data_IF_577014162828
#
_entry.id   IF_577014162828
#
_cell.length_a   1.000
_cell.length_b   1.000
_cell.length_c   1.000
_cell.angle_alpha   90.00
_cell.angle_beta   90.00
_cell.angle_gamma   90.00
#
_symmetry.space_group_name_H-M   'P 1'
#
loop_
_entity.id
_entity.type
_entity.pdbx_description
1 polymer ?
#
# COMPACT_ATOMS: atom_id res chain seq x y z
N UNK A 1 -29.97 41.86 -12.59
CA UNK A 1 -29.38 41.22 -13.62
C UNK A 1 -27.40 40.04 -12.73
N UNK A 2 -27.34 40.83 -11.97
CA UNK A 2 -25.86 40.49 -11.01
C UNK A 2 -26.22 39.41 -10.13
N UNK A 3 -27.43 39.30 -9.63
CA UNK A 3 -27.21 37.71 -8.65
C UNK A 3 -27.88 36.90 -9.21
N UNK A 4 -27.87 36.81 -10.68
CA UNK A 4 -27.90 35.20 -11.67
C UNK A 4 -26.69 34.56 -12.15
N UNK A 5 -25.72 35.38 -12.35
CA UNK A 5 -23.99 35.49 -12.75
C UNK A 5 -23.45 35.11 -11.70
N UNK A 6 -23.96 35.00 -10.20
CA UNK A 6 -22.88 34.27 -8.62
C UNK A 6 -23.50 33.12 -8.81
N UNK A 7 -24.60 32.95 -8.71
CA UNK A 7 -25.14 31.32 -8.89
C UNK A 7 -24.42 30.37 -9.70
N UNK A 8 -24.08 30.88 -11.01
CA UNK A 8 -23.77 30.08 -12.54
C UNK A 8 -22.41 29.88 -11.92
N UNK A 9 -21.50 31.21 -11.66
CA UNK A 9 -20.69 30.53 -11.26
C UNK A 9 -19.93 30.01 -10.05
N UNK A 10 -20.62 29.54 -8.50
CA UNK A 10 -20.88 28.98 -7.46
C UNK A 10 -21.34 27.18 -8.47
N UNK A 11 -21.79 27.16 -9.40
CA UNK A 11 -22.07 25.77 -9.97
C UNK A 11 -20.99 25.26 -10.54
N UNK A 12 -20.20 26.30 -11.96
CA UNK A 12 -18.83 26.35 -12.26
C UNK A 12 -17.89 25.43 -11.81
N UNK A 13 -18.06 26.06 -10.51
CA UNK A 13 -16.62 26.05 -9.75
C UNK A 13 -16.82 24.61 -9.04
N UNK A 14 -18.05 24.06 -8.35
CA UNK A 14 -18.81 22.82 -8.05
C UNK A 14 -18.40 21.98 -8.72
N UNK A 15 -18.66 22.38 -10.45
CA UNK A 15 -18.89 20.96 -11.37
C UNK A 15 -17.44 21.19 -11.70
N UNK A 16 -16.39 21.36 -11.42
CA UNK A 16 -14.99 21.17 -11.85
C UNK A 16 -14.21 20.04 -10.58
N UNK A 17 -14.97 20.11 -9.77
CA UNK A 17 -14.35 19.14 -8.68
C UNK A 17 -15.09 17.66 -8.88
N UNK A 18 -16.10 17.45 -9.60
CA UNK A 18 -15.54 16.46 -10.13
C UNK A 18 -15.49 15.42 -11.52
N UNK A 19 -14.68 14.79 -11.38
CA UNK A 19 -13.81 13.91 -12.56
C UNK A 19 -12.57 15.62 -13.50
N UNK A 20 -11.64 15.25 -12.47
CA UNK A 20 -10.45 15.34 -13.11
C UNK A 20 -10.03 13.57 -13.37
N UNK A 21 -9.77 13.80 -14.62
CA UNK A 21 -9.69 12.47 -15.30
C UNK A 21 -8.25 12.69 -15.73
N UNK A 22 -7.47 13.62 -15.51
CA UNK A 22 -5.84 13.57 -15.96
C UNK A 22 -5.03 13.20 -15.17
N UNK A 23 -4.11 12.39 -15.36
CA UNK A 23 -2.65 12.24 -14.82
C UNK A 23 -2.13 13.54 -13.76
N UNK A 24 -1.51 13.65 -13.10
CA UNK A 24 -1.45 14.33 -11.95
C UNK A 24 -0.10 14.44 -11.58
N UNK A 25 0.87 14.95 -10.62
CA UNK A 25 2.28 14.92 -10.38
C UNK A 25 2.58 15.57 -8.83
N UNK A 26 2.73 14.54 -7.98
CA UNK A 26 2.83 14.78 -6.78
C UNK A 26 3.98 14.55 -6.08
N UNK A 27 4.79 15.77 -5.35
CA UNK A 27 6.02 15.19 -4.58
C UNK A 27 6.22 14.09 -3.95
N UNK A 28 7.40 13.59 -4.59
CA UNK A 28 8.03 12.49 -3.54
C UNK A 28 9.08 12.86 -2.57
N UNK A 29 8.71 13.12 -1.49
CA UNK A 29 9.44 13.39 -0.43
C UNK A 29 10.21 11.94 0.16
N UNK A 30 11.65 12.09 0.46
CA UNK A 30 11.89 11.12 1.40
C UNK A 30 11.66 10.89 2.70
N UNK A 31 10.83 10.10 3.50
CA UNK A 31 10.85 9.94 5.20
C UNK A 31 11.26 9.27 6.16
N UNK A 32 11.27 9.10 7.28
CA UNK A 32 11.59 8.53 7.63
C UNK A 32 11.25 7.59 8.77
N UNK A 33 9.82 7.52 8.65
CA UNK A 33 8.33 6.89 9.27
C UNK A 33 7.25 6.50 8.74
N UNK A 34 6.77 4.98 9.02
CA UNK A 34 5.48 5.03 8.24
C UNK A 34 4.02 5.81 8.78
N UNK A 35 4.69 7.06 10.00
CA UNK A 35 3.37 8.04 10.03
C UNK A 35 3.27 8.66 8.57
N UNK A 36 4.76 9.65 8.45
CA UNK A 36 4.84 10.26 7.07
C UNK A 36 3.98 9.76 6.04
N UNK A 37 4.26 8.40 6.03
CA UNK A 37 3.26 8.30 4.27
C UNK A 37 1.51 8.69 4.64
N UNK A 38 1.45 8.41 5.96
CA UNK A 38 0.33 8.96 5.43
C UNK A 38 -0.12 10.04 5.20
N UNK A 39 0.79 11.14 5.28
CA UNK A 39 0.54 12.11 4.78
C UNK A 39 0.76 12.77 3.12
N UNK A 40 1.50 11.47 2.24
CA UNK A 40 1.45 10.92 1.08
C UNK A 40 0.19 10.60 0.41
N UNK A 41 -0.11 9.33 1.48
CA UNK A 41 -1.66 8.62 1.47
C UNK A 41 -2.73 10.10 1.12
N UNK A 42 -2.98 10.42 1.99
CA UNK A 42 -4.21 11.43 2.18
C UNK A 42 -4.16 12.35 1.17
N UNK A 43 -2.82 12.68 0.31
CA UNK A 43 -2.96 14.21 -0.29
C UNK A 43 -3.04 13.15 -1.77
N UNK A 44 -2.64 11.81 -1.84
CA UNK A 44 -3.32 10.99 -3.05
C UNK A 44 -4.48 10.65 -3.12
N UNK A 45 -5.32 10.34 -2.17
CA UNK A 45 -6.61 10.24 -1.57
C UNK A 45 -7.90 11.48 -2.23
N UNK A 46 -6.91 12.75 -1.71
CA UNK A 46 -8.02 14.23 -1.76
C UNK A 46 -7.57 14.42 -3.33
N UNK A 47 -6.56 14.33 -3.65
CA UNK A 47 -6.72 14.86 -5.21
C UNK A 47 -7.32 14.00 -6.19
N UNK A 48 -7.50 12.61 -5.87
CA UNK A 48 -8.69 11.74 -6.90
C UNK A 48 -9.89 12.06 -6.45
N UNK A 49 -10.14 13.12 -5.25
CA UNK A 49 -11.53 12.98 -5.29
C UNK A 49 -11.89 12.79 -4.06
N UNK A 50 -11.50 11.67 -3.54
CA UNK A 50 -12.50 11.26 -2.66
C UNK A 50 -12.26 11.83 -0.80
N UNK A 51 -12.90 10.90 0.03
CA UNK A 51 -12.48 11.41 1.54
C UNK A 51 -12.14 10.19 2.56
N UNK A 52 -11.39 10.43 3.39
CA UNK A 52 -11.35 9.47 4.41
C UNK A 52 -11.98 8.21 4.66
N UNK A 53 -13.51 8.60 4.75
CA UNK A 53 -14.81 7.78 4.77
C UNK A 53 -14.89 7.00 3.26
N UNK A 54 -14.17 7.06 2.41
CA UNK A 54 -14.87 5.79 1.69
C UNK A 54 -14.00 4.76 1.64
N UNK A 55 -15.14 3.65 1.25
CA UNK A 55 -14.83 2.31 1.24
C UNK A 55 -13.92 1.87 0.12
N UNK A 56 -12.62 0.86 0.86
CA UNK A 56 -11.83 0.62 -0.21
C UNK A 56 -11.75 -0.78 0.15
N UNK A 57 -11.99 -1.66 -1.09
CA UNK A 57 -11.73 -3.32 -0.79
C UNK A 57 -10.10 -3.72 -0.58
N UNK A 58 -9.70 -4.12 0.73
CA UNK A 58 -8.57 -4.19 1.90
C UNK A 58 -7.31 -4.63 0.67
N UNK A 59 -7.68 -5.66 0.66
CA UNK A 59 -6.40 -6.27 -0.79
C UNK A 59 -6.34 -5.91 -2.33
N UNK A 60 -7.12 -4.32 -2.65
CA UNK A 60 -6.81 -3.87 -3.53
C UNK A 60 -5.54 -2.86 -3.42
N UNK A 61 -5.08 -2.59 -2.20
CA UNK A 61 -4.22 -2.07 -1.96
C UNK A 61 -2.69 -2.29 -1.51
N UNK A 62 -2.05 -1.61 -2.47
CA UNK A 62 -0.30 -1.72 -2.38
C UNK A 62 0.65 -0.70 -2.26
N UNK A 63 1.62 -0.94 -1.79
CA UNK A 63 2.19 0.59 -1.50
C UNK A 63 3.85 -0.17 -1.44
N UNK A 64 4.56 0.26 -2.45
CA UNK A 64 5.77 0.23 -2.78
C UNK A 64 6.81 1.22 -2.16
N UNK A 65 7.80 0.36 -1.52
CA UNK A 65 8.26 2.00 -0.78
C UNK A 65 10.17 1.58 -1.31
N UNK A 66 10.99 2.42 -1.25
CA UNK A 66 12.18 1.95 -1.38
C UNK A 66 13.07 2.85 -0.19
N UNK A 67 14.12 2.06 0.16
CA UNK A 67 14.67 2.47 1.83
C UNK A 67 15.86 2.76 1.12
N UNK A 68 16.65 3.75 0.99
CA UNK A 68 18.28 4.05 1.08
C UNK A 68 18.69 5.23 2.12
N UNK A 69 19.80 5.14 2.46
CA UNK A 69 20.57 5.64 3.00
C UNK A 69 20.08 6.81 4.46
N UNK A 70 18.67 5.31 5.14
CA UNK A 70 18.28 5.73 6.28
C UNK A 70 16.88 6.32 6.06
N UNK A 71 16.59 6.81 5.20
CA UNK A 71 15.34 6.82 4.67
C UNK A 71 14.47 6.29 3.58
N UNK A 72 12.68 6.54 3.95
CA UNK A 72 11.82 5.44 2.76
C UNK A 72 12.08 7.04 1.14
N UNK A 73 11.33 6.26 0.54
CA UNK A 73 10.43 7.02 -0.74
C UNK A 73 9.34 6.34 -1.14
N UNK A 74 8.52 6.44 -1.76
CA UNK A 74 7.51 5.55 -2.37
C UNK A 74 8.40 5.06 -3.48
N UNK A 75 8.05 4.17 -3.84
CA UNK A 75 8.27 3.51 -5.38
C UNK A 75 6.81 3.46 -5.95
N UNK A 76 5.94 2.83 -5.34
CA UNK A 76 4.10 3.06 -5.98
C UNK A 76 3.45 3.08 -4.74
N UNK A 77 1.87 3.62 -5.05
CA UNK A 77 1.13 3.18 -4.29
C UNK A 77 -0.13 2.75 -5.37
N UNK A 78 -0.73 2.03 -5.14
CA UNK A 78 -2.21 1.40 -6.16
C UNK A 78 -3.50 1.08 -4.65
N UNK A 79 -4.28 1.73 -5.04
CA UNK A 79 -5.59 1.78 -4.67
C UNK A 79 -6.87 0.94 -5.60
N UNK A 80 -7.51 0.30 -5.53
CA UNK A 80 -8.78 0.30 -6.34
C UNK A 80 -10.35 0.50 -5.63
N UNK A 81 -10.98 1.28 -6.07
CA UNK A 81 -12.35 1.67 -5.70
C UNK A 81 -13.12 0.74 -6.23
N UNK A 82 -13.96 -0.11 -5.51
CA UNK A 82 -15.20 -1.11 -6.06
C UNK A 82 -16.10 -0.18 -6.60
N UNK A 83 -16.69 -0.23 -7.80
CA UNK A 83 -17.87 0.49 -8.82
C UNK A 83 -18.79 -0.38 -8.99
N UNK A 84 -19.08 -1.67 -8.76
CA UNK A 84 -20.12 -2.21 -9.20
C UNK A 84 -19.57 -3.93 -9.82
N UNK A 85 -20.42 -4.40 -10.40
CA UNK A 85 -20.27 -5.89 -10.66
C UNK A 85 -20.85 -6.89 -10.26
N UNK A 86 -20.74 -8.28 -10.56
CA UNK A 86 -21.17 -9.32 -9.94
C UNK A 86 -20.46 -10.10 -9.36
N UNK A 87 -20.44 -11.16 -8.47
CA UNK A 87 -20.10 -12.97 -8.70
C UNK A 87 -18.81 -13.18 -9.64
N UNK A 88 -17.89 -13.17 -10.08
CA UNK A 88 -17.13 -13.47 -10.96
C UNK A 88 -16.58 -12.40 -11.93
N UNK A 89 -17.33 -10.78 -11.62
CA UNK A 89 -16.86 -10.00 -12.86
C UNK A 89 -16.76 -8.44 -11.47
N UNK A 90 -16.04 -8.28 -10.77
CA UNK A 90 -16.53 -6.97 -9.98
C UNK A 90 -15.45 -6.12 -10.94
N UNK A 91 -15.96 -4.69 -10.82
CA UNK A 91 -15.03 -3.48 -11.74
C UNK A 91 -14.77 -2.73 -10.73
N UNK A 92 -13.61 -1.61 -10.40
CA UNK A 92 -13.07 -1.60 -10.34
C UNK A 92 -12.46 -0.04 -10.90
N UNK A 93 -12.52 1.31 -10.18
CA UNK A 93 -11.71 2.10 -10.93
C UNK A 93 -10.01 2.12 -9.91
N UNK A 94 -9.19 2.39 -10.52
CA UNK A 94 -8.02 1.84 -9.93
C UNK A 94 -7.08 3.52 -10.25
N UNK A 95 -6.49 3.59 -9.33
CA UNK A 95 -5.54 4.61 -8.89
C UNK A 95 -4.02 4.02 -8.23
N UNK A 96 -3.49 4.93 -9.37
CA UNK A 96 -1.87 3.88 -9.52
C UNK A 96 -0.85 5.75 -8.91
N UNK A 97 -0.12 5.60 -8.55
CA UNK A 97 1.10 6.68 -8.73
C UNK A 97 2.37 5.89 -8.36
N UNK A 98 3.40 6.01 -9.16
CA UNK A 98 4.73 5.59 -9.37
C UNK A 98 5.58 6.58 -9.35
N UNK A 99 6.76 6.14 -9.02
CA UNK A 99 7.81 7.05 -8.70
C UNK A 99 8.89 7.38 -10.07
N UNK A 100 8.95 8.93 -10.29
CA UNK A 100 9.56 9.28 -11.30
C UNK A 100 10.63 9.96 -11.28
N UNK A 101 11.40 9.57 -10.09
CA UNK A 101 12.71 10.12 -9.16
C UNK A 101 12.35 11.23 -8.30
N UNK A 102 11.83 12.14 -8.40
CA UNK A 102 11.42 13.37 -7.06
C UNK A 102 10.08 13.73 -7.14
N UNK A 103 9.36 13.08 -8.25
CA UNK A 103 8.00 13.05 -7.83
C UNK A 103 7.03 11.92 -8.22
N UNK A 104 6.09 11.53 -7.56
CA UNK A 104 4.90 10.11 -8.01
C UNK A 104 3.97 11.27 -9.18
N UNK A 105 4.09 10.28 -10.52
CA UNK A 105 3.23 10.63 -11.96
C UNK A 105 2.07 9.76 -10.92
N UNK A 106 1.23 10.21 -10.97
CA UNK A 106 -0.27 9.66 -10.75
C UNK A 106 -1.53 9.56 -11.58
N UNK A 107 -2.20 8.33 -11.92
CA UNK A 107 -3.03 8.02 -13.17
C UNK A 107 -3.80 7.39 -12.51
N UNK A 108 -5.31 7.16 -13.14
CA UNK A 108 -6.37 6.58 -12.68
C UNK A 108 -6.80 6.05 -14.18
N UNK A 109 -7.63 4.56 -13.88
CA UNK A 109 -7.95 3.65 -14.84
C UNK A 109 -9.26 2.53 -14.17
N UNK A 110 -9.92 1.89 -15.24
CA UNK A 110 -10.77 1.21 -14.94
C UNK A 110 -10.26 -0.25 -15.40
N UNK A 111 -10.29 -1.57 -14.28
CA UNK A 111 -10.15 -2.89 -13.97
C UNK A 111 -11.34 -3.66 -13.70
N UNK A 112 -11.50 -4.74 -14.43
CA UNK A 112 -12.10 -6.07 -13.48
C UNK A 112 -11.35 -7.02 -12.88
N UNK A 113 -11.98 -7.53 -12.31
CA UNK A 113 -11.38 -8.80 -11.26
C UNK A 113 -12.28 -9.89 -11.20
N UNK A 114 -11.62 -10.74 -11.64
CA UNK A 114 -12.47 -12.27 -11.61
C UNK A 114 -12.20 -12.86 -10.47
N UNK A 115 -13.07 -12.54 -8.93
CA UNK A 115 -12.87 -13.21 -7.83
C UNK A 115 -14.11 -13.60 -7.53
N UNK A 116 -14.15 -15.19 -6.48
CA UNK A 116 -15.42 -15.83 -6.16
C UNK A 116 -16.65 -14.80 -5.37
N UNK A 117 -15.00 -13.84 -4.65
CA UNK A 117 -16.34 -12.92 -3.56
C UNK A 117 -15.61 -11.67 -3.67
N UNK A 118 -16.32 -10.78 -3.45
CA UNK A 118 -16.05 -8.94 -3.16
C UNK A 118 -15.15 -9.42 -2.01
N UNK A 119 -14.01 -8.79 -2.24
CA UNK A 119 -12.97 -8.60 -0.66
C UNK A 119 -13.84 -7.87 0.60
N UNK A 120 -13.74 -7.79 1.94
CA UNK A 120 -14.14 -6.79 2.57
C UNK A 120 -13.36 -5.43 2.31
N UNK A 121 -14.70 -4.69 2.60
CA UNK A 121 -14.26 -3.16 2.35
C UNK A 121 -14.34 -2.75 3.68
N UNK A 122 -12.47 -1.51 4.16
CA UNK A 122 -12.32 -0.72 5.09
C UNK A 122 -12.10 0.61 4.78
N UNK A 123 -12.53 1.03 5.56
CA UNK A 123 -12.75 3.13 5.40
C UNK A 123 -11.14 3.29 5.08
N UNK A 124 -10.57 4.46 3.65
CA UNK A 124 -9.69 5.03 3.24
C UNK A 124 -8.58 5.54 4.68
N UNK A 125 -9.28 5.42 5.65
CA UNK A 125 -8.65 5.81 7.20
C UNK A 125 -7.97 4.65 7.81
N UNK A 126 -8.77 3.82 8.02
CA UNK A 126 -8.46 2.63 8.35
C UNK A 126 -7.19 1.86 8.13
N UNK A 127 -6.73 2.37 6.53
CA UNK A 127 -5.53 1.64 6.18
C UNK A 127 -4.47 2.40 6.62
N UNK A 128 -4.37 3.55 6.94
CA UNK A 128 -2.97 4.05 7.40
C UNK A 128 -3.01 3.86 8.82
N UNK A 129 -4.17 3.95 9.23
CA UNK A 129 -3.91 3.58 10.84
C UNK A 129 -3.31 2.45 11.33
N UNK A 130 -4.06 0.96 10.42
CA UNK A 130 -3.19 -0.92 10.37
C UNK A 130 -1.48 -0.33 10.17
N UNK A 131 -1.18 0.45 8.83
CA UNK A 131 -0.07 0.42 8.49
C UNK A 131 0.76 1.36 9.67
N UNK A 132 0.48 2.74 10.24
CA UNK A 132 1.21 2.89 11.29
C UNK A 132 1.29 2.20 12.44
N UNK A 133 0.40 1.35 13.27
CA UNK A 133 1.21 0.22 14.03
C UNK A 133 2.66 -0.36 13.49
N UNK A 134 2.87 -0.15 12.26
CA UNK A 134 4.00 -1.14 12.12
C UNK A 134 5.06 -0.09 11.98
N UNK A 135 6.21 -0.64 12.73
CA UNK A 135 7.34 0.11 12.79
C UNK A 135 8.45 -0.34 11.76
N UNK A 136 8.67 0.00 10.53
CA UNK A 136 9.26 -0.54 9.40
C UNK A 136 10.84 -0.26 9.52
N UNK A 137 11.30 0.81 10.03
CA UNK A 137 12.83 1.02 10.62
C UNK A 137 13.33 -0.37 11.94
N UNK A 138 12.40 -0.29 12.70
CA UNK A 138 12.81 -1.45 13.63
C UNK A 138 12.97 -2.29 12.72
N UNK A 139 11.36 -2.99 11.85
CA UNK A 139 11.38 -4.14 10.93
C UNK A 139 12.86 -4.51 10.03
N UNK A 140 13.42 -3.20 9.50
CA UNK A 140 14.27 -3.51 8.44
C UNK A 140 15.37 -3.64 9.45
N UNK A 141 16.18 -2.93 10.67
CA UNK A 141 16.91 -2.96 11.34
C UNK A 141 17.24 -4.59 11.65
N UNK A 142 15.61 -5.59 12.00
CA UNK A 142 16.02 -6.79 13.14
C UNK A 142 16.17 -7.76 11.70
N UNK A 143 15.30 -7.38 10.56
CA UNK A 143 15.97 -8.28 9.30
C UNK A 143 17.28 -8.60 9.15
N UNK A 144 18.35 -7.19 9.07
CA UNK A 144 19.49 -7.00 8.73
C UNK A 144 20.30 -7.42 9.86
N UNK A 145 20.47 -7.69 10.96
CA UNK A 145 20.85 -8.15 12.41
C UNK A 145 20.70 -9.81 12.50
N UNK A 146 19.59 -10.18 12.41
CA UNK A 146 19.05 -11.48 12.68
C UNK A 146 19.93 -12.72 11.28
N UNK A 147 19.99 -12.05 9.88
CA UNK A 147 20.49 -12.55 8.98
C UNK A 147 21.95 -12.28 8.57
N UNK A 148 22.34 -11.04 9.39
CA UNK A 148 23.79 -10.56 8.84
C UNK A 148 23.94 -10.24 7.98
N UNK A 149 23.14 -9.46 7.16
CA UNK A 149 22.47 -8.84 5.88
C UNK A 149 23.36 -8.02 5.62
N UNK A 150 24.91 -7.66 5.29
CA UNK A 150 25.95 -6.56 5.50
C UNK A 150 25.97 -5.86 3.62
N UNK A 151 26.53 -5.00 3.59
CA UNK A 151 26.11 -4.41 2.21
C UNK A 151 25.35 -3.79 1.26
N UNK A 152 24.35 -3.95 2.00
CA UNK A 152 23.12 -3.74 1.64
C UNK A 152 23.10 -2.80 0.44
N UNK A 153 22.96 -2.32 -0.83
CA UNK A 153 22.82 -1.18 -1.51
C UNK A 153 21.74 -0.82 -2.06
N UNK A 154 20.47 -1.60 -1.66
CA UNK A 154 19.39 -0.92 -2.00
C UNK A 154 18.21 -1.92 -1.34
N UNK A 155 17.09 -1.36 -0.86
CA UNK A 155 15.83 -2.43 -0.22
C UNK A 155 14.64 -1.84 -0.69
N UNK A 156 13.59 -2.79 -0.97
CA UNK A 156 12.57 -2.62 -1.54
C UNK A 156 11.41 -3.11 -0.87
N UNK A 157 10.83 -2.29 -0.04
CA UNK A 157 9.42 -2.25 1.01
C UNK A 157 8.19 -2.74 0.38
N UNK A 158 7.05 -4.15 -0.53
CA UNK A 158 6.32 -4.08 -0.52
C UNK A 158 5.20 -4.14 0.76
N UNK A 159 4.02 -3.60 0.72
CA UNK A 159 3.41 -3.84 2.05
C UNK A 159 1.91 -3.91 0.93
N UNK A 160 1.51 -5.20 1.43
CA UNK A 160 -0.22 -5.55 0.82
C UNK A 160 -1.10 -5.83 2.16
N UNK A 161 -2.48 -5.88 1.97
CA UNK A 161 -3.16 -6.18 2.76
C UNK A 161 -4.10 -7.67 2.27
N UNK A 162 -4.16 -8.72 2.93
CA UNK A 162 -4.20 -10.29 2.52
C UNK A 162 -5.25 -11.00 3.46
N UNK A 163 -6.19 -11.44 2.89
CA UNK A 163 -7.06 -12.46 4.04
C UNK A 163 -6.86 -13.53 3.77
N UNK A 164 -6.45 -14.18 4.76
CA UNK A 164 -6.22 -15.84 4.82
C UNK A 164 -7.07 -16.86 5.42
N UNK A 165 -7.57 -18.11 4.79
CA UNK A 165 -8.41 -18.23 5.56
C UNK A 165 -8.04 -19.65 6.44
N UNK A 166 -7.43 -19.55 7.33
CA UNK A 166 -6.52 -20.89 8.23
C UNK A 166 -5.86 -21.47 6.92
N UNK A 167 -5.04 -20.76 6.91
CA UNK A 167 -3.74 -21.20 5.79
C UNK A 167 -2.25 -21.44 6.51
N UNK A 168 -2.01 -22.26 6.26
CA UNK A 168 -0.41 -22.79 7.30
C UNK A 168 0.57 -22.34 5.93
N UNK A 169 1.11 -21.55 6.48
CA UNK A 169 2.84 -21.32 6.04
C UNK A 169 3.85 -22.00 6.88
N UNK A 170 4.43 -22.94 5.70
CA UNK A 170 5.69 -23.82 6.16
C UNK A 170 6.79 -23.08 5.47
N UNK A 171 7.97 -22.52 6.36
CA UNK A 171 8.89 -22.22 5.91
C UNK A 171 10.07 -23.01 5.17
N UNK A 172 9.87 -24.30 4.75
CA UNK A 172 10.29 -25.68 4.15
C UNK A 172 9.81 -24.93 2.71
N UNK A 173 8.63 -24.99 2.15
CA UNK A 173 8.59 -24.68 1.29
C UNK A 173 8.34 -23.51 -0.18
N UNK A 174 9.04 -22.47 0.28
CA UNK A 174 8.75 -21.15 -0.21
C UNK A 174 10.59 -21.48 -0.14
N UNK A 175 10.97 -21.11 -1.60
CA UNK A 175 12.61 -21.16 -2.04
C UNK A 175 12.86 -19.60 -2.55
N UNK A 176 11.64 -18.46 -2.33
CA UNK A 176 11.50 -17.13 -2.53
C UNK A 176 12.03 -16.49 -1.75
N UNK A 177 11.48 -16.72 -0.44
CA UNK A 177 10.69 -15.85 0.52
C UNK A 177 11.20 -16.51 2.10
N UNK A 178 11.95 -16.16 2.92
CA UNK A 178 12.07 -16.48 4.10
C UNK A 178 10.40 -15.55 4.90
N UNK A 179 9.56 -16.79 5.83
CA UNK A 179 8.20 -16.50 6.50
C UNK A 179 8.70 -15.59 7.57
N UNK A 180 8.26 -14.52 8.02
CA UNK A 180 8.41 -14.34 9.44
C UNK A 180 7.22 -13.81 10.01
N UNK A 181 6.49 -14.17 11.27
CA UNK A 181 5.36 -14.15 11.61
C UNK A 181 5.40 -12.81 12.58
N UNK A 182 5.17 -11.71 13.06
CA UNK A 182 5.01 -10.98 14.02
C UNK A 182 3.72 -10.58 14.83
N UNK A 183 3.96 -11.36 15.94
CA UNK A 183 2.82 -11.40 16.55
C UNK A 183 2.97 -11.29 18.20
N UNK A 184 2.12 -10.56 18.99
CA UNK A 184 2.52 -10.76 20.59
C UNK A 184 3.88 -9.67 21.06
N UNK A 185 3.80 -8.96 20.18
CA UNK A 185 5.48 -8.01 19.85
C UNK A 185 6.57 -8.95 19.64
N UNK A 186 6.54 -9.99 18.88
CA UNK A 186 8.33 -10.64 18.78
C UNK A 186 7.61 -10.80 17.60
N UNK A 187 8.97 -11.14 16.68
CA UNK A 187 9.17 -11.82 15.30
C UNK A 187 9.39 -13.35 15.84
N UNK A 188 9.14 -14.66 14.92
CA UNK A 188 8.94 -15.46 15.19
C UNK A 188 9.65 -16.33 13.80
N UNK A 189 10.29 -17.14 13.91
CA UNK A 189 11.27 -17.37 12.08
C UNK A 189 10.82 -18.98 12.68
N UNK A 190 11.33 -19.48 11.43
CA UNK A 190 11.61 -21.18 11.35
C UNK A 190 10.43 -21.92 11.75
N UNK A 191 9.91 -21.31 12.02
CA UNK A 191 8.66 -22.49 12.87
C UNK A 191 7.48 -22.40 11.46
N UNK A 192 6.37 -23.15 11.30
CA UNK A 192 5.44 -23.12 10.56
C UNK A 192 4.04 -22.33 11.35
N UNK A 193 3.62 -21.66 11.12
CA UNK A 193 2.48 -20.76 11.79
C UNK A 193 1.03 -20.48 10.78
N UNK A 194 -0.05 -20.90 11.16
CA UNK A 194 -1.36 -20.54 10.81
C UNK A 194 -1.45 -18.88 10.72
N UNK A 195 -2.01 -18.72 9.03
CA UNK A 195 -3.03 -17.56 9.26
C UNK A 195 -4.44 -17.38 8.98
N UNK A 196 -4.95 -16.72 9.80
CA UNK A 196 -6.04 -16.48 9.67
C UNK A 196 -6.82 -15.35 10.05
N UNK A 197 -7.54 -14.29 8.94
CA UNK A 197 -8.47 -13.05 9.36
C UNK A 197 -7.35 -12.62 7.73
N UNK A 198 -7.66 -11.01 8.30
CA UNK A 198 -6.83 -10.15 7.68
C UNK A 198 -5.53 -10.01 8.62
N UNK A 199 -4.66 -9.87 7.45
CA UNK A 199 -3.10 -9.39 7.67
C UNK A 199 -2.60 -8.40 6.91
N UNK A 200 -1.39 -7.58 7.64
CA UNK A 200 -0.20 -6.68 6.69
C UNK A 200 0.69 -8.09 6.25
N UNK A 201 0.62 -7.80 5.20
CA UNK A 201 1.75 -8.83 4.72
C UNK A 201 2.74 -7.92 3.99
N UNK A 202 4.17 -7.62 4.79
CA UNK A 202 5.01 -6.98 4.19
C UNK A 202 6.38 -8.12 3.42
N UNK A 203 6.35 -7.56 2.43
CA UNK A 203 7.54 -8.16 1.78
C UNK A 203 8.76 -7.44 1.50
N UNK A 204 9.98 -7.36 2.03
CA UNK A 204 11.30 -6.68 2.10
C UNK A 204 12.00 -7.91 1.40
N UNK A 205 13.03 -6.69 0.50
CA UNK A 205 13.88 -7.54 -0.50
C UNK A 205 15.05 -6.68 -0.30
N UNK A 206 16.60 -7.73 0.56
CA UNK A 206 17.60 -6.80 0.34
C UNK A 206 18.51 -6.93 -0.71
N UNK A 207 19.11 -5.81 -1.71
CA UNK A 207 20.07 -6.24 -2.76
C UNK A 207 21.67 -5.97 -2.72
N UNK A 208 22.34 -7.06 -2.68
CA UNK A 208 23.54 -7.36 -1.84
C UNK A 208 24.50 -7.50 -3.27
N UNK A 209 24.71 -6.34 -4.32
CA UNK A 209 25.35 -6.72 -5.65
C UNK A 209 24.80 -7.66 -6.61
N UNK A 210 25.04 -8.75 -6.72
CA UNK A 210 24.34 -9.89 -7.12
C UNK A 210 23.25 -10.74 -6.77
N UNK A 211 23.45 -10.46 -5.56
CA UNK A 211 22.65 -11.64 -4.51
C UNK A 211 21.51 -10.50 -4.12
N UNK A 212 20.46 -11.74 -3.71
CA UNK A 212 18.71 -10.81 -3.35
C UNK A 212 18.33 -11.77 -1.84
N UNK A 213 18.37 -11.28 -0.85
CA UNK A 213 17.41 -11.82 0.45
C UNK A 213 16.34 -11.17 0.35
N UNK A 214 15.43 -12.26 0.38
CA UNK A 214 13.45 -11.96 0.46
C UNK A 214 13.15 -12.54 1.35
N UNK A 215 12.19 -11.57 1.99
CA UNK A 215 11.35 -12.27 3.41
C UNK A 215 9.97 -11.63 3.03
N UNK A 216 9.20 -12.33 3.62
CA UNK A 216 7.84 -12.10 3.54
C UNK A 216 7.15 -11.83 5.34
N UNK A 217 6.90 -10.86 5.92
CA UNK A 217 6.92 -10.66 7.26
C UNK A 217 5.28 -10.51 7.14
N UNK A 218 4.46 -10.98 8.23
CA UNK A 218 3.00 -10.94 8.93
C UNK A 218 2.62 -10.47 10.10
N UNK A 219 1.94 -9.48 9.69
CA UNK A 219 1.74 -8.30 11.47
C UNK A 219 0.12 -9.21 11.44
N UNK A 220 -0.09 -9.48 12.32
CA UNK A 220 -1.93 -9.76 13.60
C UNK A 220 -2.74 -8.37 12.78
#
# INVERSE_FOLDING_TARGET
MIRKFMILFLFVVLLTACNRNDDYFLSNPSFNSSAELETIWYKIVDENGHSKNTTVPYEKISVLLHFDSGSFSVGAIVYSLHTGGKVGDYKFDIFTCFDRGSTLECSNGKISSEVEELPEEIMIEDVMDILSEVDLDQLLTYLRDEYNILNVEDTIVSISYRSYNNEMINNLDNDEYINVLYSDGYYHIGESFALNGIKVEISVGFRMGEQEQNFKVYFD
#
